data_IF_354764949697
#
_entry.id   IF_354764949697
#
_cell.length_a   1.000
_cell.length_b   1.000
_cell.length_c   1.000
_cell.angle_alpha   90.00
_cell.angle_beta   90.00
_cell.angle_gamma   90.00
#
_symmetry.space_group_name_H-M   'P 1'
#
loop_
_entity.id
_entity.type
_entity.pdbx_description
1 polymer ?
#
# COMPACT_ATOMS: atom_id res chain seq x y z
N UNK A 1 -38.09 -51.05 -62.21
CA UNK A 1 -37.49 -51.45 -61.10
C UNK A 1 -36.00 -50.08 -61.13
N UNK A 2 -36.15 -49.50 -60.00
CA UNK A 2 -35.28 -48.11 -59.84
C UNK A 2 -34.08 -48.95 -58.80
N UNK A 3 -32.73 -48.83 -59.31
CA UNK A 3 -31.62 -49.68 -58.96
C UNK A 3 -30.70 -48.72 -57.92
N UNK A 4 -30.50 -49.32 -56.19
CA UNK A 4 -30.10 -48.57 -55.54
C UNK A 4 -28.92 -48.01 -55.69
N UNK A 5 -28.20 -47.08 -55.53
CA UNK A 5 -26.68 -46.69 -55.38
C UNK A 5 -26.30 -46.26 -53.93
N UNK A 6 -25.32 -47.42 -53.63
CA UNK A 6 -24.55 -47.31 -52.61
C UNK A 6 -23.29 -46.63 -52.31
N UNK A 7 -23.80 -45.97 -51.82
CA UNK A 7 -22.61 -44.35 -51.33
C UNK A 7 -21.60 -45.02 -50.40
N UNK A 8 -20.40 -45.15 -51.03
CA UNK A 8 -19.51 -45.58 -50.20
C UNK A 8 -19.12 -43.98 -49.35
N UNK A 9 -18.29 -44.71 -47.77
CA UNK A 9 -18.14 -43.58 -47.16
C UNK A 9 -16.55 -43.29 -47.37
N UNK A 10 -16.63 -41.71 -47.60
CA UNK A 10 -15.11 -41.13 -47.65
C UNK A 10 -14.44 -40.72 -45.87
N UNK A 11 -13.49 -41.47 -45.93
CA UNK A 11 -13.14 -40.77 -44.57
C UNK A 11 -12.20 -39.43 -45.00
N UNK A 12 -12.39 -38.89 -44.16
CA UNK A 12 -12.35 -37.79 -44.69
C UNK A 12 -10.61 -37.00 -43.51
N UNK A 13 -9.49 -37.07 -43.74
CA UNK A 13 -8.77 -36.85 -42.67
C UNK A 13 -7.72 -35.36 -42.21
N UNK A 14 -8.78 -34.67 -41.42
CA UNK A 14 -8.00 -33.07 -41.49
C UNK A 14 -6.80 -33.17 -41.01
N UNK A 15 -5.71 -33.00 -41.62
CA UNK A 15 -4.10 -32.38 -40.73
C UNK A 15 -4.20 -31.12 -40.21
N UNK A 16 -4.59 -31.00 -38.73
CA UNK A 16 -4.08 -29.83 -38.04
C UNK A 16 -2.34 -29.14 -38.05
N UNK A 17 -2.17 -28.41 -38.56
CA UNK A 17 -0.54 -28.07 -39.51
C UNK A 17 -0.08 -27.35 -38.29
N UNK A 18 0.10 -27.58 -36.82
CA UNK A 18 0.36 -26.71 -35.51
C UNK A 18 1.25 -25.52 -36.07
N UNK A 19 1.81 -25.17 -37.19
CA UNK A 19 2.64 -23.71 -37.49
C UNK A 19 1.97 -22.75 -37.93
N UNK A 20 0.62 -23.25 -38.44
CA UNK A 20 -0.74 -22.29 -39.14
C UNK A 20 -1.71 -21.86 -38.12
N UNK A 21 -1.32 -21.68 -36.98
CA UNK A 21 -2.39 -21.20 -35.60
C UNK A 21 -2.97 -19.92 -36.44
N UNK A 22 -3.67 -19.98 -37.25
CA UNK A 22 -4.81 -18.42 -37.11
C UNK A 22 -4.53 -17.85 -35.76
N UNK A 23 -4.22 -16.62 -35.72
CA UNK A 23 -4.50 -15.65 -34.65
C UNK A 23 -5.91 -15.89 -34.27
N UNK A 24 -6.47 -16.94 -33.86
CA UNK A 24 -7.61 -17.33 -32.28
C UNK A 24 -6.57 -16.80 -31.29
N UNK A 25 -7.65 -15.73 -30.87
CA UNK A 25 -7.31 -14.84 -29.59
C UNK A 25 -6.93 -15.97 -28.46
N UNK A 26 -5.54 -16.68 -28.05
CA UNK A 26 -5.03 -17.57 -27.20
C UNK A 26 -6.09 -17.21 -26.11
N UNK A 27 -6.51 -18.02 -26.04
CA UNK A 27 -7.95 -18.48 -24.68
C UNK A 27 -6.48 -19.38 -23.98
N UNK A 28 -5.55 -18.56 -22.86
CA UNK A 28 -4.52 -18.83 -21.80
C UNK A 28 -3.97 -17.51 -21.77
N UNK A 29 -4.20 -16.59 -22.40
CA UNK A 29 -4.16 -15.23 -21.65
C UNK A 29 -5.46 -15.29 -20.84
N UNK A 30 -5.38 -15.10 -19.53
CA UNK A 30 -6.54 -14.64 -18.45
C UNK A 30 -7.95 -14.31 -19.03
N UNK A 31 -8.83 -15.24 -19.44
CA UNK A 31 -10.45 -14.34 -19.77
C UNK A 31 -10.53 -12.67 -19.41
N UNK A 32 -10.22 -11.73 -19.27
CA UNK A 32 -10.57 -10.68 -19.27
C UNK A 32 -12.12 -10.61 -19.56
N UNK A 33 -12.85 -11.43 -18.45
CA UNK A 33 -14.20 -12.02 -18.79
C UNK A 33 -15.14 -10.53 -18.10
N UNK A 34 -15.70 -9.66 -19.48
CA UNK A 34 -16.84 -8.48 -19.11
C UNK A 34 -17.69 -9.43 -18.79
N UNK A 35 -17.80 -9.59 -17.47
CA UNK A 35 -18.71 -10.02 -16.19
C UNK A 35 -18.76 -8.68 -15.86
N UNK A 36 -20.15 -8.43 -16.87
CA UNK A 36 -21.29 -7.42 -16.12
C UNK A 36 -21.04 -8.49 -14.62
N UNK A 37 -21.10 -7.45 -14.04
CA UNK A 37 -20.91 -7.84 -12.48
C UNK A 37 -22.36 -7.29 -11.86
N UNK A 38 -23.12 -8.31 -12.03
CA UNK A 38 -24.56 -7.94 -11.89
C UNK A 38 -24.62 -8.03 -10.46
N UNK A 39 -25.02 -6.86 -9.50
CA UNK A 39 -25.18 -6.36 -8.49
C UNK A 39 -25.69 -7.29 -7.75
N UNK A 40 -25.52 -8.62 -7.42
CA UNK A 40 -25.77 -9.76 -6.65
C UNK A 40 -25.43 -9.48 -5.21
N UNK A 41 -24.75 -8.50 -4.47
CA UNK A 41 -24.49 -7.71 -3.34
C UNK A 41 -25.67 -7.39 -2.68
N UNK A 42 -26.55 -6.74 -3.25
CA UNK A 42 -26.82 -5.79 -2.64
C UNK A 42 -28.54 -6.76 -2.32
N UNK A 43 -29.08 -7.65 -2.46
CA UNK A 43 -30.32 -8.33 -1.94
C UNK A 43 -29.53 -9.40 -0.97
N UNK A 44 -28.98 -9.56 -0.36
CA UNK A 44 -28.01 -10.43 0.39
C UNK A 44 -28.19 -10.04 1.72
N UNK A 45 -27.78 -8.61 2.27
CA UNK A 45 -27.23 -7.75 2.90
C UNK A 45 -28.46 -6.80 3.34
N UNK A 46 -29.92 -7.32 3.19
CA UNK A 46 -30.99 -6.17 3.56
C UNK A 46 -30.92 -6.90 4.78
N UNK A 47 -30.76 -7.85 5.18
CA UNK A 47 -31.45 -9.09 6.44
C UNK A 47 -30.39 -9.05 7.69
N UNK A 48 -29.70 -7.92 8.08
CA UNK A 48 -28.74 -7.93 9.43
C UNK A 48 -27.92 -6.25 9.13
N UNK A 49 -28.36 -5.69 8.69
CA UNK A 49 -27.79 -4.23 8.32
C UNK A 49 -26.98 -3.44 10.14
N UNK A 50 -26.15 -3.89 10.19
CA UNK A 50 -24.83 -3.27 11.41
C UNK A 50 -24.54 -2.52 9.81
N UNK A 51 -24.37 -1.19 10.47
CA UNK A 51 -23.44 -0.49 9.71
C UNK A 51 -21.90 -0.82 9.61
N UNK A 52 -21.72 -0.95 8.60
CA UNK A 52 -19.76 -1.05 8.48
C UNK A 52 -19.00 -0.18 7.83
N UNK A 53 -18.46 0.38 8.99
CA UNK A 53 -18.02 1.46 8.72
C UNK A 53 -16.69 2.11 7.91
N UNK A 54 -15.96 0.56 7.75
CA UNK A 54 -14.71 0.23 7.06
C UNK A 54 -15.39 0.56 5.36
N UNK A 55 -16.63 -0.49 5.07
CA UNK A 55 -17.32 -0.66 3.83
C UNK A 55 -17.75 0.95 3.27
N UNK A 56 -18.23 1.94 4.33
CA UNK A 56 -18.99 2.69 4.45
C UNK A 56 -17.55 3.62 3.62
N UNK A 57 -16.58 3.90 4.53
CA UNK A 57 -15.35 4.85 4.26
C UNK A 57 -14.33 4.33 2.77
N UNK A 58 -14.35 3.07 2.22
CA UNK A 58 -13.91 2.47 1.02
C UNK A 58 -14.75 3.11 0.25
N UNK A 59 -16.14 2.61 0.03
CA UNK A 59 -16.90 3.18 -0.69
C UNK A 59 -17.28 5.17 -0.85
N UNK A 60 -16.84 5.14 -0.07
CA UNK A 60 -16.69 7.27 0.05
C UNK A 60 -15.33 7.62 -1.10
N UNK A 61 -14.67 6.71 -0.78
CA UNK A 61 -13.09 7.10 -1.11
C UNK A 61 -13.18 6.81 -2.54
N UNK A 62 -14.21 5.34 -3.29
CA UNK A 62 -14.34 5.27 -4.36
C UNK A 62 -14.99 6.14 -5.49
N UNK A 63 -15.90 6.56 -4.73
CA UNK A 63 -16.74 7.55 -5.08
C UNK A 63 -16.06 9.21 -5.21
N UNK A 64 -15.51 9.39 -4.44
CA UNK A 64 -14.49 10.87 -4.49
C UNK A 64 -13.05 10.41 -5.36
N UNK A 65 -12.93 9.55 -5.65
CA UNK A 65 -11.74 9.15 -7.03
C UNK A 65 -12.76 9.13 -8.18
N UNK A 66 -14.04 9.22 -8.20
CA UNK A 66 -14.79 8.96 -9.32
C UNK A 66 -14.58 10.47 -9.98
N UNK A 67 -15.05 11.36 -8.98
CA UNK A 67 -15.19 13.08 -9.35
C UNK A 67 -13.88 13.38 -10.06
N UNK A 68 -12.59 13.44 -9.86
CA UNK A 68 -11.16 13.54 -10.04
C UNK A 68 -10.83 13.57 -11.49
N UNK A 69 -10.23 14.81 -11.60
CA UNK A 69 -9.37 14.78 -12.90
C UNK A 69 -8.41 13.59 -13.45
N UNK A 70 -8.47 13.30 -14.91
CA UNK A 70 -7.71 12.00 -15.24
C UNK A 70 -6.33 11.79 -14.31
N UNK A 71 -5.75 12.74 -14.56
CA UNK A 71 -4.04 12.78 -13.52
C UNK A 71 -4.47 12.55 -11.90
N UNK A 72 -5.34 13.03 -11.40
CA UNK A 72 -5.63 13.03 -10.09
C UNK A 72 -6.05 11.96 -10.08
N UNK A 73 -7.01 11.46 -10.34
CA UNK A 73 -7.90 10.30 -10.51
C UNK A 73 -6.64 8.84 -10.54
N UNK A 74 -5.78 8.99 -11.19
CA UNK A 74 -4.66 7.78 -11.11
C UNK A 74 -3.90 7.48 -10.14
N UNK A 75 -3.25 9.12 -9.44
CA UNK A 75 -2.55 8.57 -8.29
C UNK A 75 -3.30 8.29 -7.21
N UNK A 76 -4.73 8.99 -7.11
CA UNK A 76 -5.46 8.18 -6.22
C UNK A 76 -6.19 6.90 -5.78
N UNK A 77 -6.05 6.26 -7.21
CA UNK A 77 -6.30 5.06 -7.20
C UNK A 77 -4.77 4.24 -6.82
N UNK A 78 -4.10 4.75 -7.51
CA UNK A 78 -2.36 4.02 -6.85
C UNK A 78 -2.70 4.17 -5.02
N UNK A 79 -3.21 4.97 -4.40
CA UNK A 79 -2.83 5.18 -3.31
C UNK A 79 -4.22 4.52 -2.48
N UNK A 80 -5.23 3.66 -3.07
CA UNK A 80 -6.53 3.01 -2.83
C UNK A 80 -5.46 1.84 -2.51
N UNK A 81 -5.41 1.41 -3.72
CA UNK A 81 -4.74 -0.06 -3.83
C UNK A 81 -3.48 -0.02 -2.57
N UNK A 82 -2.90 0.52 -2.19
CA UNK A 82 -1.68 0.75 -1.61
C UNK A 82 -2.48 0.22 -0.37
N UNK A 83 -3.18 1.32 0.36
CA UNK A 83 -3.97 0.91 1.33
C UNK A 83 -4.21 -0.45 1.37
N UNK A 84 -5.17 -1.00 0.27
CA UNK A 84 -5.44 -2.40 0.41
C UNK A 84 -4.67 -3.55 0.37
N UNK A 85 -3.51 -3.16 0.70
CA UNK A 85 -2.29 -3.53 0.11
C UNK A 85 -1.44 -4.21 -0.37
N UNK A 86 -1.85 -3.14 -1.90
CA UNK A 86 -1.00 -3.62 -3.04
C UNK A 86 0.90 -3.05 -2.96
N UNK A 87 1.42 -4.23 -3.98
CA UNK A 87 2.81 -3.47 -3.30
C UNK A 87 2.74 -1.73 -4.01
N UNK A 88 3.81 -0.90 -3.43
CA UNK A 88 3.80 0.17 -3.98
C UNK A 88 5.15 0.39 -5.16
N UNK A 89 4.21 1.26 -6.24
CA UNK A 89 5.09 1.56 -7.78
C UNK A 89 6.75 1.42 -7.02
N UNK A 90 7.17 0.75 -8.14
CA UNK A 90 9.09 1.25 -8.13
C UNK A 90 9.32 2.82 -8.03
N UNK A 91 9.92 3.22 -7.13
CA UNK A 91 10.58 4.63 -7.62
C UNK A 91 11.86 4.37 -8.71
N UNK A 92 11.53 5.59 -8.93
CA UNK A 92 12.69 6.18 -10.15
C UNK A 92 13.87 5.74 -9.46
N UNK A 93 15.08 5.76 -10.34
CA UNK A 93 16.52 5.37 -9.86
C UNK A 93 16.78 6.94 -10.24
N UNK A 94 17.85 7.30 -9.37
CA UNK A 94 18.24 8.75 -9.12
C UNK A 94 19.73 8.59 -8.94
N UNK A 95 20.88 9.76 -9.64
CA UNK A 95 22.09 10.26 -9.06
C UNK A 95 21.68 10.58 -7.90
N UNK A 96 22.94 10.16 -6.80
CA UNK A 96 23.09 10.25 -5.83
C UNK A 96 22.88 11.82 -5.53
N UNK A 97 23.94 12.72 -6.12
CA UNK A 97 23.58 14.14 -6.19
C UNK A 97 21.97 14.49 -6.42
N UNK A 98 21.18 13.81 -7.21
CA UNK A 98 20.00 14.82 -7.84
C UNK A 98 18.84 14.40 -6.65
N UNK A 99 19.50 13.17 -6.02
CA UNK A 99 18.27 12.81 -5.29
C UNK A 99 18.56 13.61 -3.61
N UNK A 100 20.07 14.27 -3.43
CA UNK A 100 19.81 14.93 -1.88
C UNK A 100 18.89 16.08 -2.52
N UNK A 101 19.21 16.75 -3.60
CA UNK A 101 18.84 18.28 -3.82
C UNK A 101 17.27 18.16 -4.04
N UNK A 102 16.47 17.19 -4.60
CA UNK A 102 15.42 16.85 -4.68
C UNK A 102 14.33 16.60 -3.16
N UNK A 103 15.47 15.86 -2.31
CA UNK A 103 15.25 15.66 -1.11
C UNK A 103 14.67 17.06 0.02
N UNK A 104 16.12 18.20 -0.25
CA UNK A 104 16.33 19.13 0.28
C UNK A 104 15.13 19.95 -0.29
N UNK A 105 14.77 20.25 -1.62
CA UNK A 105 13.53 20.87 -2.16
C UNK A 105 12.09 20.06 -1.76
N UNK A 106 11.82 19.29 -1.21
CA UNK A 106 10.68 18.62 -0.81
C UNK A 106 10.36 19.14 0.67
N UNK A 107 12.07 19.01 1.37
CA UNK A 107 11.72 19.07 2.67
C UNK A 107 11.58 21.08 2.87
N UNK A 108 11.84 21.90 2.21
CA UNK A 108 11.78 23.33 1.95
C UNK A 108 10.43 23.67 1.04
N UNK A 109 9.88 22.67 0.30
CA UNK A 109 8.33 22.94 0.17
C UNK A 109 6.97 22.68 1.16
N UNK A 110 7.51 21.34 1.50
CA UNK A 110 6.65 21.03 2.88
C UNK A 110 6.97 21.84 4.26
N UNK A 111 7.66 22.74 4.13
CA UNK A 111 8.23 23.75 5.03
C UNK A 111 7.29 25.28 5.24
N UNK A 112 7.67 25.17 3.43
CA UNK A 112 6.56 26.85 3.08
C UNK A 112 5.04 26.38 3.12
N UNK A 113 4.42 25.63 3.01
CA UNK A 113 2.80 24.71 2.40
C UNK A 113 2.61 25.22 3.91
N UNK A 114 3.44 25.17 5.34
CA UNK A 114 2.43 24.70 6.36
C UNK A 114 1.84 23.17 6.64
N UNK A 115 2.00 22.69 5.60
CA UNK A 115 1.75 21.33 5.84
C UNK A 115 3.10 20.15 7.02
N UNK A 116 3.00 21.00 8.04
CA UNK A 116 3.62 20.09 9.34
C UNK A 116 2.26 19.00 9.88
N UNK A 117 1.73 19.06 9.18
CA UNK A 117 -0.14 17.85 9.21
C UNK A 117 1.04 16.65 10.39
N UNK A 118 0.89 17.26 11.37
CA UNK A 118 0.73 16.62 12.96
C UNK A 118 0.97 14.95 12.88
N UNK A 119 1.48 14.06 11.32
CA UNK A 119 0.59 12.82 10.96
C UNK A 119 2.34 12.15 11.45
N UNK A 120 3.88 12.55 11.67
CA UNK A 120 4.96 12.08 12.51
C UNK A 120 3.83 11.66 14.09
N UNK A 121 3.58 10.74 14.54
CA UNK A 121 3.34 10.61 15.64
C UNK A 121 4.17 11.59 16.59
N UNK A 122 3.21 12.45 17.12
CA UNK A 122 4.30 13.06 18.78
C UNK A 122 4.75 11.05 19.25
N UNK A 123 5.37 11.01 19.26
CA UNK A 123 6.44 10.40 20.34
C UNK A 123 5.89 11.06 21.33
N UNK A 124 4.89 10.88 22.26
CA UNK A 124 5.02 11.55 23.62
C UNK A 124 6.56 11.41 23.72
N UNK A 125 6.90 12.18 23.95
CA UNK A 125 8.56 12.52 25.21
C UNK A 125 7.58 12.29 26.38
N UNK A 126 7.42 11.14 26.60
CA UNK A 126 7.03 10.23 28.06
C UNK A 126 7.73 11.30 28.59
N UNK A 127 6.26 11.90 29.24
CA UNK A 127 7.20 12.99 30.71
C UNK A 127 8.45 12.20 31.33
N UNK A 128 9.40 11.89 30.69
CA UNK A 128 10.58 11.58 31.67
C UNK A 128 10.69 13.06 32.20
N UNK A 129 10.05 13.20 33.00
CA UNK A 129 10.63 14.12 34.46
C UNK A 129 11.94 14.35 34.03
N UNK A 130 12.52 15.26 34.05
CA UNK A 130 13.84 15.20 34.02
C UNK A 130 14.37 15.27 35.30
N UNK A 131 14.58 13.85 35.93
CA UNK A 131 14.86 13.28 37.34
C UNK A 131 16.39 14.68 37.83
N UNK A 132 15.85 15.59 38.92
CA UNK A 132 16.37 16.24 39.34
C UNK A 132 18.08 15.84 39.25
N UNK A 133 19.11 16.74 39.35
CA UNK A 133 20.34 16.69 39.44
C UNK A 133 20.78 15.90 40.67
N UNK A 134 20.04 15.87 41.83
CA UNK A 134 20.17 15.61 43.00
C UNK A 134 19.38 14.85 43.35
N UNK A 135 18.80 13.48 42.74
CA UNK A 135 18.11 11.99 42.88
C UNK A 135 19.19 11.30 43.36
N UNK A 136 19.47 10.99 44.92
CA UNK A 136 21.10 10.59 45.16
C UNK A 136 20.36 8.74 44.60
N UNK A 137 19.35 8.28 44.27
CA UNK A 137 18.74 7.11 43.60
C UNK A 137 18.73 6.77 42.51
N UNK A 138 19.79 7.36 41.15
CA UNK A 138 19.84 7.26 40.15
C UNK A 138 20.22 6.57 39.28
N UNK A 139 21.62 5.81 40.19
CA UNK A 139 22.22 4.74 39.99
C UNK A 139 21.43 3.22 40.64
N UNK A 140 20.85 1.91 39.75
CA UNK A 140 20.44 1.14 39.76
C UNK A 140 21.08 0.25 41.73
N UNK A 141 22.40 0.44 41.42
CA UNK A 141 23.31 -0.22 42.73
C UNK A 141 23.59 0.63 43.81
N UNK A 142 23.35 1.65 44.25
CA UNK A 142 23.18 2.47 45.57
C UNK A 142 24.43 3.30 45.43
N UNK A 143 25.32 3.23 44.15
CA UNK A 143 26.50 4.08 44.39
C UNK A 143 26.31 5.45 44.29
N UNK A 144 27.45 6.21 45.34
CA UNK A 144 26.90 7.86 45.21
C UNK A 144 27.85 8.51 44.29
N UNK A 145 27.04 9.32 43.78
CA UNK A 145 27.80 10.09 42.41
C UNK A 145 27.77 9.20 40.92
N UNK A 146 28.72 9.96 39.86
CA UNK A 146 28.51 9.10 38.68
C UNK A 146 29.91 8.57 38.04
N UNK A 147 30.05 7.64 38.07
CA UNK A 147 30.99 6.88 37.37
C UNK A 147 31.59 7.67 35.77
N UNK A 148 32.81 8.00 35.65
CA UNK A 148 33.29 8.15 34.05
C UNK A 148 34.70 7.98 33.94
N UNK A 149 35.26 7.30 33.25
CA UNK A 149 36.32 7.19 32.23
C UNK A 149 37.46 7.12 33.67
N UNK A 150 37.29 5.81 34.63
CA UNK A 150 38.01 5.29 35.62
C UNK A 150 37.47 5.95 36.74
N UNK A 151 37.14 7.34 36.95
CA UNK A 151 36.63 8.49 38.19
C UNK A 151 35.32 8.43 38.68
N UNK A 152 35.69 8.05 39.80
CA UNK A 152 34.05 8.38 40.53
C UNK A 152 34.12 9.91 40.95
N UNK A 153 33.29 10.52 40.18
CA UNK A 153 32.62 11.81 40.92
C UNK A 153 31.68 11.81 41.99
N UNK A 154 31.83 12.66 43.16
CA UNK A 154 30.79 12.48 44.21
C UNK A 154 30.62 14.36 44.47
N UNK A 155 29.01 14.55 44.27
CA UNK A 155 28.97 15.94 44.83
C UNK A 155 28.47 16.74 46.43
N UNK A 156 29.29 17.59 46.80
CA UNK A 156 29.76 18.05 48.05
C UNK A 156 28.38 18.08 48.19
N UNK A 157 27.67 17.79 49.70
CA UNK A 157 26.62 18.42 50.21
C UNK A 157 27.28 19.58 50.73
N UNK A 158 26.46 20.80 50.54
CA UNK A 158 26.45 22.10 50.92
C UNK A 158 26.01 22.48 52.17
N UNK A 159 26.78 22.67 53.45
CA UNK A 159 26.38 22.57 54.74
C UNK A 159 25.48 23.55 54.67
#
# INVERSE_FOLDING_TARGET
MMSSVKNKTVEVVVFQNPQKRNKQESVLGRPIANKKKEDKSDAVLAKSKVFNQKQAKYDIRKLAIHGMDKQNKDKAKVDLLIELGAKPPKNRCYHIQEYQMLKKKQEEENKKSGLEIKTAMKKSKSDRRKRHKDDLFKTIDGQAGFFKEGVQFVNKLKK
#
